data_IF_981604126875
#
_entry.id   IF_981604126875
#
_cell.length_a   1.000
_cell.length_b   1.000
_cell.length_c   1.000
_cell.angle_alpha   90.00
_cell.angle_beta   90.00
_cell.angle_gamma   90.00
#
_symmetry.space_group_name_H-M   'P 1'
#
loop_
_entity.id
_entity.type
_entity.pdbx_description
1 polymer ?
2 non-polymer ?
3 water ?
#
# COMPACT_ATOMS: atom_id res chain seq x y z
N UNK A 2 -4.65 31.24 16.25
CA UNK A 2 -3.38 31.12 15.56
C UNK A 2 -3.38 29.85 14.71
N UNK A 3 -2.50 29.84 13.72
CA UNK A 3 -2.35 28.65 12.89
C UNK A 3 -1.44 27.68 13.60
N UNK A 4 -1.97 26.51 13.91
CA UNK A 4 -1.20 25.50 14.60
C UNK A 4 -0.50 24.58 13.63
N UNK A 5 -1.13 24.35 12.49
CA UNK A 5 -0.53 23.47 11.48
C UNK A 5 -1.15 23.83 10.15
N UNK A 6 -0.40 23.65 9.07
CA UNK A 6 -0.98 23.97 7.77
C UNK A 6 -0.18 23.20 6.71
N UNK A 7 -0.88 22.68 5.72
CA UNK A 7 -0.19 22.07 4.60
C UNK A 7 -1.11 22.20 3.41
N UNK A 8 -0.54 22.31 2.21
CA UNK A 8 -1.42 22.50 1.06
C UNK A 8 -0.66 22.01 -0.18
N UNK A 9 -1.40 21.73 -1.25
CA UNK A 9 -0.69 21.25 -2.43
C UNK A 9 -1.68 20.73 -3.47
N UNK A 10 -1.26 19.72 -4.22
CA UNK A 10 -2.13 19.23 -5.33
C UNK A 10 -2.32 17.75 -5.12
N UNK A 11 -3.55 17.30 -5.29
CA UNK A 11 -3.87 15.88 -5.12
C UNK A 11 -4.37 15.32 -6.46
N UNK A 12 -4.36 13.98 -6.56
CA UNK A 12 -4.97 13.31 -7.73
C UNK A 12 -4.33 13.73 -9.06
N UNK A 13 -3.02 13.89 -9.05
CA UNK A 13 -2.31 14.23 -10.31
C UNK A 13 -1.92 12.92 -11.00
N UNK A 14 -2.62 12.60 -12.08
CA UNK A 14 -2.37 11.33 -12.77
C UNK A 14 -1.19 11.53 -13.70
N UNK A 15 -0.26 10.57 -13.68
CA UNK A 15 0.92 10.72 -14.52
C UNK A 15 1.23 9.38 -15.19
N UNK A 16 1.50 9.41 -16.50
CA UNK A 16 1.91 8.20 -17.20
C UNK A 16 3.28 8.52 -17.80
N UNK A 17 4.19 7.53 -17.78
CA UNK A 17 5.49 7.73 -18.45
C UNK A 17 5.79 6.46 -19.20
N UNK A 18 6.34 6.60 -20.42
CA UNK A 18 6.75 5.43 -21.19
C UNK A 18 8.30 5.48 -21.38
N UNK A 19 8.91 4.31 -21.31
CA UNK A 19 10.35 4.16 -21.60
C UNK A 19 10.43 3.31 -22.88
N UNK A 20 11.21 3.77 -23.87
CA UNK A 20 11.31 3.07 -25.16
C UNK A 20 12.75 2.64 -25.36
N UNK A 21 12.98 1.34 -25.47
CA UNK A 21 14.32 0.85 -25.71
C UNK A 21 14.52 0.89 -27.21
N UNK A 22 15.40 1.78 -27.70
CA UNK A 22 15.61 1.87 -29.15
C UNK A 22 16.27 0.60 -29.70
N UNK A 23 17.11 -0.04 -28.88
CA UNK A 23 17.77 -1.27 -29.29
C UNK A 23 16.75 -2.39 -29.61
N UNK A 24 16.00 -2.79 -28.58
CA UNK A 24 15.05 -3.89 -28.69
C UNK A 24 13.65 -3.55 -29.20
N UNK A 25 13.27 -2.28 -29.16
CA UNK A 25 11.92 -1.87 -29.56
C UNK A 25 10.90 -2.15 -28.42
N UNK A 26 11.40 -2.62 -27.28
CA UNK A 26 10.50 -2.92 -26.16
C UNK A 26 10.12 -1.63 -25.44
N UNK A 27 8.83 -1.49 -25.11
CA UNK A 27 8.38 -0.27 -24.40
C UNK A 27 7.87 -0.67 -23.04
N UNK A 28 8.05 0.19 -22.03
CA UNK A 28 7.61 -0.15 -20.67
C UNK A 28 6.86 1.08 -20.16
N UNK A 29 5.68 0.85 -19.58
CA UNK A 29 4.90 2.02 -19.14
C UNK A 29 4.76 2.02 -17.60
N UNK A 30 4.59 3.23 -17.07
CA UNK A 30 4.41 3.42 -15.63
C UNK A 30 3.24 4.38 -15.49
N UNK A 31 2.31 4.10 -14.59
CA UNK A 31 1.22 5.05 -14.40
C UNK A 31 1.00 5.18 -12.88
N UNK A 32 0.89 6.43 -12.43
CA UNK A 32 0.76 6.64 -10.97
C UNK A 32 -0.24 7.76 -10.73
N UNK A 33 -0.63 7.93 -9.49
CA UNK A 33 -1.41 9.10 -9.05
C UNK A 33 -0.63 9.70 -7.90
N UNK A 34 -0.35 10.98 -8.01
CA UNK A 34 0.56 11.62 -7.06
C UNK A 34 -0.14 12.73 -6.32
N UNK A 35 0.24 12.87 -5.04
CA UNK A 35 -0.23 13.99 -4.23
C UNK A 35 1.00 14.61 -3.56
N UNK A 36 1.12 15.95 -3.59
CA UNK A 36 2.26 16.59 -2.92
C UNK A 36 1.63 17.70 -2.06
N UNK A 37 1.99 17.69 -0.77
CA UNK A 37 1.53 18.76 0.13
C UNK A 37 2.79 19.36 0.74
N UNK A 38 2.81 20.69 0.84
CA UNK A 38 3.95 21.41 1.38
C UNK A 38 3.61 22.01 2.73
N UNK A 39 4.65 22.20 3.54
CA UNK A 39 4.54 22.98 4.80
C UNK A 39 5.72 23.96 4.85
N UNK A 40 5.57 25.01 5.64
CA UNK A 40 6.72 25.92 5.82
C UNK A 40 6.21 27.25 6.38
N UNK A 41 6.94 28.31 6.05
CA UNK A 41 6.57 29.61 6.55
C UNK A 41 5.48 30.25 5.67
N UNK A 42 4.28 29.68 5.75
CA UNK A 42 3.18 30.11 4.89
C UNK A 42 1.97 30.59 5.66
N UNK A 43 2.10 30.72 6.99
CA UNK A 43 0.93 31.13 7.79
C UNK A 43 0.27 32.40 7.32
N UNK A 44 1.06 33.38 6.86
CA UNK A 44 0.46 34.65 6.44
C UNK A 44 -0.48 34.54 5.25
N UNK A 45 -0.36 33.47 4.45
CA UNK A 45 -1.32 33.31 3.36
C UNK A 45 -2.71 33.05 3.95
N UNK A 46 -2.75 32.40 5.11
CA UNK A 46 -4.03 32.14 5.76
C UNK A 46 -4.52 33.34 6.56
N UNK A 47 -3.61 33.97 7.30
CA UNK A 47 -4.04 35.01 8.26
C UNK A 47 -4.09 36.43 7.70
N UNK A 48 -3.31 36.74 6.66
CA UNK A 48 -3.24 38.13 6.17
C UNK A 48 -3.50 38.24 4.67
N UNK A 49 -3.98 37.15 4.07
CA UNK A 49 -4.18 37.15 2.61
C UNK A 49 -2.89 37.46 1.85
N UNK A 50 -1.77 37.03 2.37
CA UNK A 50 -0.50 37.30 1.71
C UNK A 50 -0.14 36.16 0.77
N UNK A 51 -0.52 36.27 -0.51
CA UNK A 51 -0.19 35.18 -1.45
C UNK A 51 1.26 35.12 -1.88
N UNK A 52 2.08 36.09 -1.43
CA UNK A 52 3.48 36.10 -1.87
C UNK A 52 4.27 34.89 -1.46
N UNK A 53 3.82 34.23 -0.39
CA UNK A 53 4.50 33.05 0.12
C UNK A 53 3.97 31.74 -0.48
N UNK A 54 2.97 31.85 -1.35
CA UNK A 54 2.33 30.63 -1.91
C UNK A 54 2.86 30.24 -3.29
N UNK A 55 3.36 29.01 -3.39
CA UNK A 55 3.69 28.39 -4.67
C UNK A 55 2.28 27.87 -5.05
N UNK A 56 1.70 28.38 -6.15
CA UNK A 56 0.32 28.03 -6.50
C UNK A 56 0.20 26.50 -6.68
N UNK A 57 -0.97 25.93 -6.38
CA UNK A 57 -1.06 24.48 -6.50
C UNK A 57 -0.91 24.10 -7.97
N UNK A 58 -1.29 25.00 -8.87
CA UNK A 58 -1.11 24.71 -10.31
C UNK A 58 0.37 24.51 -10.59
N UNK A 59 1.23 25.33 -9.94
CA UNK A 59 2.67 25.18 -10.16
C UNK A 59 3.24 23.90 -9.60
N UNK A 60 2.63 23.40 -8.52
CA UNK A 60 3.05 22.14 -7.95
C UNK A 60 2.75 21.05 -8.99
N UNK A 61 1.56 21.10 -9.58
CA UNK A 61 1.18 20.17 -10.66
C UNK A 61 2.22 20.18 -11.81
N UNK A 62 2.60 21.37 -12.28
CA UNK A 62 3.62 21.48 -13.34
C UNK A 62 4.89 20.81 -12.89
N UNK A 63 5.30 21.07 -11.64
CA UNK A 63 6.56 20.55 -11.15
C UNK A 63 6.57 19.04 -11.16
N UNK A 64 5.42 18.43 -10.87
CA UNK A 64 5.42 16.97 -10.85
C UNK A 64 5.70 16.45 -12.28
N UNK A 65 5.05 17.02 -13.31
CA UNK A 65 5.28 16.54 -14.68
C UNK A 65 6.74 16.78 -15.11
N UNK A 66 7.27 17.94 -14.77
CA UNK A 66 8.67 18.27 -15.15
C UNK A 66 9.64 17.30 -14.46
N UNK A 67 9.40 17.01 -13.19
CA UNK A 67 10.24 16.09 -12.46
C UNK A 67 10.18 14.70 -13.05
N UNK A 68 8.99 14.24 -13.44
CA UNK A 68 8.87 12.92 -14.05
C UNK A 68 9.57 12.89 -15.42
N UNK A 69 9.62 14.02 -16.12
CA UNK A 69 10.27 14.05 -17.45
C UNK A 69 11.79 13.91 -17.27
N UNK A 70 12.32 14.52 -16.22
CA UNK A 70 13.79 14.57 -16.03
C UNK A 70 14.41 13.49 -15.18
N UNK A 71 13.61 12.61 -14.57
CA UNK A 71 14.14 11.61 -13.66
C UNK A 71 13.44 10.29 -13.85
N UNK A 72 14.03 9.24 -13.32
CA UNK A 72 13.36 7.94 -13.37
C UNK A 72 12.14 8.01 -12.44
N UNK A 73 11.06 7.35 -12.84
CA UNK A 73 9.88 7.32 -11.94
C UNK A 73 9.80 6.01 -11.15
N UNK A 74 10.80 5.16 -11.29
CA UNK A 74 10.83 3.91 -10.55
C UNK A 74 12.23 3.74 -9.95
N UNK A 75 12.36 3.10 -8.79
CA UNK A 75 11.23 2.67 -7.92
C UNK A 75 10.57 3.95 -7.37
N UNK A 76 9.28 3.87 -7.03
CA UNK A 76 8.56 5.06 -6.54
C UNK A 76 9.17 5.72 -5.29
N UNK A 77 9.85 4.93 -4.48
CA UNK A 77 10.54 5.48 -3.29
C UNK A 77 11.60 6.53 -3.71
N UNK A 78 12.29 6.24 -4.81
CA UNK A 78 13.30 7.18 -5.31
C UNK A 78 12.62 8.42 -5.93
N UNK A 79 11.62 8.19 -6.79
CA UNK A 79 10.96 9.32 -7.43
C UNK A 79 10.36 10.25 -6.40
N UNK A 80 9.74 9.67 -5.38
CA UNK A 80 9.10 10.47 -4.34
C UNK A 80 10.13 11.30 -3.55
N UNK A 81 11.30 10.69 -3.32
CA UNK A 81 12.38 11.38 -2.58
C UNK A 81 12.95 12.52 -3.43
N UNK A 82 13.12 12.29 -4.72
CA UNK A 82 13.58 13.37 -5.59
C UNK A 82 12.56 14.53 -5.63
N UNK A 83 11.28 14.19 -5.81
CA UNK A 83 10.24 15.20 -5.90
C UNK A 83 10.12 16.00 -4.62
N UNK A 84 10.20 15.34 -3.48
CA UNK A 84 10.03 16.08 -2.23
C UNK A 84 11.26 16.96 -1.93
N UNK A 85 12.44 16.43 -2.23
CA UNK A 85 13.68 17.18 -2.03
C UNK A 85 13.71 18.45 -2.88
N UNK A 86 13.18 18.36 -4.10
CA UNK A 86 13.11 19.53 -4.97
C UNK A 86 12.47 20.71 -4.27
N UNK A 87 11.31 20.50 -3.63
CA UNK A 87 10.61 21.66 -3.04
C UNK A 87 11.36 22.30 -1.89
N UNK A 88 11.97 21.49 -1.05
CA UNK A 88 12.66 22.07 0.11
C UNK A 88 13.97 22.74 -0.30
N UNK A 89 14.57 22.30 -1.40
CA UNK A 89 15.79 22.96 -1.87
C UNK A 89 15.52 24.20 -2.69
N UNK A 90 14.43 24.18 -3.45
CA UNK A 90 14.11 25.28 -4.33
C UNK A 90 13.55 26.47 -3.60
N UNK A 91 12.71 26.22 -2.59
CA UNK A 91 12.04 27.32 -1.91
C UNK A 91 12.55 27.45 -0.48
N UNK A 92 13.16 28.59 -0.20
CA UNK A 92 13.76 28.79 1.10
C UNK A 92 12.78 28.67 2.25
N UNK A 93 11.52 29.06 2.03
CA UNK A 93 10.53 29.13 3.11
C UNK A 93 9.68 27.86 3.23
N UNK A 94 9.93 26.89 2.36
CA UNK A 94 9.22 25.63 2.45
C UNK A 94 10.15 24.66 3.16
N UNK A 95 9.69 24.07 4.27
CA UNK A 95 10.53 23.24 5.10
C UNK A 95 10.16 21.76 5.14
N UNK A 96 9.01 21.39 4.55
CA UNK A 96 8.66 19.96 4.51
C UNK A 96 7.81 19.70 3.27
N UNK A 97 8.02 18.55 2.64
CA UNK A 97 7.20 18.14 1.49
C UNK A 97 6.71 16.76 1.80
N UNK A 98 5.43 16.49 1.53
CA UNK A 98 4.83 15.21 1.82
C UNK A 98 4.33 14.69 0.50
N UNK A 99 4.90 13.58 0.02
CA UNK A 99 4.58 13.07 -1.31
C UNK A 99 3.95 11.69 -1.15
N UNK A 100 2.78 11.49 -1.74
CA UNK A 100 2.15 10.19 -1.70
C UNK A 100 1.98 9.74 -3.15
N UNK A 101 2.39 8.52 -3.45
CA UNK A 101 2.33 8.00 -4.82
C UNK A 101 1.61 6.67 -4.79
N UNK A 102 0.65 6.52 -5.69
CA UNK A 102 -0.07 5.25 -5.86
C UNK A 102 0.30 4.76 -7.26
N UNK A 103 0.89 3.58 -7.32
CA UNK A 103 1.30 2.98 -8.61
C UNK A 103 0.22 2.01 -9.06
N UNK A 104 -0.21 2.17 -10.31
CA UNK A 104 -1.24 1.34 -10.92
C UNK A 104 -0.57 0.24 -11.75
N UNK A 105 -1.16 -0.94 -11.76
CA UNK A 105 -0.56 -2.04 -12.54
C UNK A 105 -0.84 -1.98 -14.02
N UNK A 106 0.26 -2.04 -14.81
CA UNK A 106 0.14 -2.24 -16.25
C UNK A 106 1.14 -3.39 -16.51
N UNK A 107 0.61 -4.60 -16.59
CA UNK A 107 1.45 -5.80 -16.69
C UNK A 107 1.57 -6.20 -18.15
N UNK A 108 2.80 -6.49 -18.58
CA UNK A 108 2.97 -6.79 -19.99
C UNK A 108 2.12 -8.00 -20.40
N UNK A 109 1.47 -7.91 -21.55
CA UNK A 109 0.67 -9.04 -22.02
C UNK A 109 1.58 -10.15 -22.60
N UNK A 110 1.15 -11.40 -22.47
CA UNK A 110 1.82 -12.53 -23.13
C UNK A 110 0.87 -12.91 -24.24
N UNK A 111 1.35 -12.87 -25.46
CA UNK A 111 0.52 -13.24 -26.60
C UNK A 111 1.22 -14.42 -27.26
N UNK A 112 0.54 -15.56 -27.35
CA UNK A 112 1.16 -16.75 -27.97
C UNK A 112 2.36 -17.23 -27.13
N UNK A 113 2.26 -17.11 -25.81
CA UNK A 113 3.37 -17.48 -24.92
C UNK A 113 4.62 -16.57 -25.00
N UNK A 114 4.53 -15.42 -25.67
CA UNK A 114 5.66 -14.51 -25.69
C UNK A 114 5.23 -13.12 -25.22
N UNK A 115 6.09 -12.47 -24.44
CA UNK A 115 5.82 -11.11 -23.93
C UNK A 115 5.71 -10.10 -25.04
N UNK A 116 4.62 -9.34 -25.08
CA UNK A 116 4.45 -8.36 -26.13
C UNK A 116 5.27 -7.09 -25.86
N UNK A 117 5.85 -6.50 -26.92
CA UNK A 117 6.70 -5.35 -26.70
C UNK A 117 6.02 -4.05 -26.24
N UNK A 118 4.72 -3.90 -26.48
CA UNK A 118 4.09 -2.61 -26.13
C UNK A 118 2.60 -2.73 -25.79
N UNK A 119 2.17 -3.88 -25.27
CA UNK A 119 0.74 -4.07 -24.89
C UNK A 119 0.65 -4.53 -23.47
N UNK A 120 -0.30 -3.97 -22.69
CA UNK A 120 -0.33 -4.19 -21.25
C UNK A 120 -1.77 -4.41 -20.78
N UNK A 121 -1.90 -5.06 -19.63
CA UNK A 121 -3.22 -5.36 -19.08
C UNK A 121 -3.22 -4.91 -17.63
N UNK A 122 -4.36 -4.44 -17.17
CA UNK A 122 -4.47 -4.07 -15.77
C UNK A 122 -4.93 -5.37 -15.08
N UNK A 123 -3.99 -6.07 -14.45
CA UNK A 123 -4.35 -7.30 -13.74
C UNK A 123 -4.64 -7.01 -12.27
N UNK A 124 -5.89 -6.67 -11.98
CA UNK A 124 -6.29 -6.34 -10.63
C UNK A 124 -5.88 -4.95 -10.29
N UNK A 125 -6.58 -4.55 -9.28
CA UNK A 125 -6.63 -3.22 -8.70
C UNK A 125 -5.66 -3.14 -7.53
N UNK A 126 -4.83 -4.17 -7.32
CA UNK A 126 -3.79 -4.07 -6.28
C UNK A 126 -2.87 -2.90 -6.61
N UNK A 127 -2.48 -2.14 -5.57
CA UNK A 127 -1.57 -0.99 -5.78
C UNK A 127 -0.26 -1.22 -5.02
N UNK A 128 0.76 -0.51 -5.46
CA UNK A 128 2.00 -0.38 -4.72
C UNK A 128 2.11 1.13 -4.44
N UNK A 129 2.29 1.51 -3.17
CA UNK A 129 2.26 2.93 -2.81
C UNK A 129 3.55 3.30 -2.07
N UNK A 130 3.75 4.61 -1.99
CA UNK A 130 4.76 5.12 -1.09
C UNK A 130 4.24 6.38 -0.48
N UNK A 131 4.71 6.63 0.74
CA UNK A 131 4.51 7.94 1.35
C UNK A 131 5.94 8.41 1.69
N UNK A 132 6.32 9.59 1.24
CA UNK A 132 7.69 10.07 1.49
C UNK A 132 7.56 11.41 2.16
N UNK A 133 8.17 11.58 3.35
CA UNK A 133 8.09 12.88 4.03
C UNK A 133 9.53 13.38 4.03
N UNK A 134 9.75 14.50 3.36
CA UNK A 134 11.09 15.13 3.29
C UNK A 134 11.03 16.38 4.17
N UNK A 135 11.79 16.39 5.27
CA UNK A 135 11.70 17.49 6.23
C UNK A 135 13.07 18.12 6.44
N UNK A 136 13.19 19.41 6.15
CA UNK A 136 14.47 20.10 6.22
C UNK A 136 15.18 19.82 7.53
N UNK A 137 16.43 19.37 7.43
CA UNK A 137 17.21 19.06 8.62
C UNK A 137 16.88 17.73 9.32
N UNK A 138 15.88 16.99 8.82
CA UNK A 138 15.49 15.74 9.46
C UNK A 138 15.46 14.55 8.48
N UNK A 139 16.01 14.74 7.30
CA UNK A 139 16.16 13.63 6.38
C UNK A 139 14.88 13.29 5.62
N UNK A 140 14.75 12.01 5.30
CA UNK A 140 13.67 11.50 4.45
C UNK A 140 13.12 10.26 5.10
N UNK A 141 11.81 10.29 5.40
CA UNK A 141 11.14 9.14 5.99
C UNK A 141 10.23 8.51 4.94
N UNK A 142 10.43 7.23 4.69
CA UNK A 142 9.66 6.59 3.63
C UNK A 142 8.86 5.41 4.19
N UNK A 143 7.56 5.39 3.89
CA UNK A 143 6.71 4.25 4.22
C UNK A 143 6.26 3.67 2.88
N UNK A 144 6.56 2.40 2.65
CA UNK A 144 6.20 1.73 1.40
C UNK A 144 5.01 0.79 1.71
N UNK A 145 4.13 0.57 0.74
CA UNK A 145 3.03 -0.34 1.04
C UNK A 145 2.47 -1.06 -0.17
N UNK A 146 1.71 -2.14 0.07
CA UNK A 146 0.91 -2.70 -0.99
C UNK A 146 -0.51 -2.68 -0.44
N UNK A 147 -1.48 -2.49 -1.29
CA UNK A 147 -2.88 -2.43 -0.81
C UNK A 147 -3.78 -2.96 -1.89
N UNK A 148 -4.99 -3.35 -1.52
CA UNK A 148 -5.91 -3.85 -2.52
C UNK A 148 -5.61 -5.27 -3.04
N UNK A 149 -4.90 -6.06 -2.25
CA UNK A 149 -4.59 -7.44 -2.56
C UNK A 149 -5.68 -8.30 -1.89
N UNK A 150 -6.62 -8.78 -2.68
CA UNK A 150 -7.80 -9.49 -2.15
C UNK A 150 -7.65 -11.00 -2.33
N UNK A 151 -7.74 -11.71 -1.21
CA UNK A 151 -7.53 -13.17 -1.23
C UNK A 151 -8.61 -13.89 -0.44
N UNK A 152 -8.72 -15.20 -0.65
CA UNK A 152 -9.69 -15.99 0.07
C UNK A 152 -9.11 -17.40 0.18
N UNK A 153 -9.32 -18.01 1.34
CA UNK A 153 -9.04 -19.45 1.49
C UNK A 153 -10.31 -20.09 2.01
N UNK A 154 -10.62 -21.26 1.44
CA UNK A 154 -11.92 -21.88 1.67
C UNK A 154 -11.96 -22.83 2.86
N UNK A 155 -10.79 -23.07 3.44
CA UNK A 155 -10.69 -23.91 4.63
C UNK A 155 -9.36 -23.58 5.31
N UNK A 156 -9.01 -24.27 6.41
CA UNK A 156 -7.76 -23.99 7.15
C UNK A 156 -7.73 -22.61 7.77
N UNK A 157 -8.88 -22.21 8.30
CA UNK A 157 -8.99 -21.06 9.15
C UNK A 157 -9.89 -21.53 10.31
N UNK A 158 -9.49 -21.21 11.53
CA UNK A 158 -10.24 -21.61 12.70
C UNK A 158 -10.44 -20.37 13.56
N UNK A 159 -11.40 -20.47 14.47
CA UNK A 159 -11.58 -19.41 15.45
C UNK A 159 -12.36 -19.93 16.64
N UNK A 160 -11.62 -20.35 17.68
CA UNK A 160 -12.26 -20.90 18.88
C UNK A 160 -11.45 -20.45 20.07
N UNK A 161 -11.98 -20.66 21.29
CA UNK A 161 -11.26 -20.24 22.47
C UNK A 161 -11.25 -18.76 22.79
N UNK A 162 -12.14 -17.98 22.16
CA UNK A 162 -12.22 -16.59 22.48
C UNK A 162 -13.11 -16.37 23.70
N UNK A 163 -13.06 -15.17 24.25
CA UNK A 163 -13.85 -14.80 25.43
C UNK A 163 -15.36 -14.93 25.18
N UNK A 164 -16.05 -15.59 26.10
CA UNK A 164 -17.50 -15.76 26.00
C UNK A 164 -18.14 -15.16 27.19
N UNK A 165 -19.09 -14.26 26.98
CA UNK A 165 -19.83 -13.62 28.03
C UNK A 165 -21.25 -13.36 27.56
N UNK A 166 -21.98 -12.52 28.26
CA UNK A 166 -23.39 -12.31 27.90
C UNK A 166 -23.61 -11.55 26.61
N UNK A 167 -22.53 -11.06 26.00
CA UNK A 167 -22.66 -10.36 24.67
C UNK A 167 -22.32 -11.27 23.51
N UNK A 168 -21.97 -12.52 23.81
CA UNK A 168 -21.46 -13.44 22.81
C UNK A 168 -22.50 -14.41 22.26
N UNK A 169 -22.63 -14.45 20.92
CA UNK A 169 -23.48 -15.45 20.27
C UNK A 169 -22.67 -16.28 19.30
N UNK A 170 -21.47 -15.82 18.96
CA UNK A 170 -20.67 -16.53 17.95
C UNK A 170 -20.29 -17.96 18.40
N UNK A 171 -20.54 -18.95 17.57
CA UNK A 171 -20.15 -20.32 17.93
C UNK A 171 -18.68 -20.50 17.57
N UNK A 172 -17.98 -21.28 18.38
CA UNK A 172 -16.62 -21.64 18.03
C UNK A 172 -16.58 -22.46 16.76
N UNK A 173 -15.50 -22.29 15.99
CA UNK A 173 -15.36 -23.06 14.77
C UNK A 173 -13.97 -23.55 14.49
N UNK A 174 -13.89 -24.70 13.84
CA UNK A 174 -12.62 -25.28 13.47
C UNK A 174 -12.44 -25.30 11.97
N UNK A 175 -13.36 -24.67 11.23
CA UNK A 175 -13.24 -24.66 9.78
C UNK A 175 -14.14 -23.54 9.27
N UNK A 176 -13.54 -22.44 8.84
CA UNK A 176 -14.34 -21.33 8.29
C UNK A 176 -13.57 -20.79 7.08
N UNK A 177 -14.28 -20.01 6.27
CA UNK A 177 -13.65 -19.30 5.14
C UNK A 177 -12.98 -18.03 5.70
N UNK A 178 -11.81 -17.69 5.18
CA UNK A 178 -11.13 -16.47 5.59
C UNK A 178 -10.85 -15.69 4.30
N UNK A 179 -11.32 -14.45 4.23
CA UNK A 179 -11.11 -13.63 3.04
C UNK A 179 -10.78 -12.24 3.54
N UNK A 180 -9.86 -11.56 2.88
CA UNK A 180 -9.46 -10.23 3.35
C UNK A 180 -8.87 -9.43 2.18
N UNK A 181 -8.75 -8.10 2.37
CA UNK A 181 -8.02 -7.24 1.45
C UNK A 181 -6.79 -6.78 2.23
N UNK A 182 -5.63 -7.11 1.73
CA UNK A 182 -4.41 -6.87 2.49
C UNK A 182 -3.88 -5.46 2.27
N UNK A 183 -3.65 -4.75 3.38
CA UNK A 183 -2.97 -3.47 3.37
C UNK A 183 -1.72 -3.69 4.24
N UNK A 184 -0.53 -3.66 3.66
CA UNK A 184 0.70 -3.92 4.45
C UNK A 184 1.65 -2.74 4.20
N UNK A 185 2.23 -2.21 5.27
CA UNK A 185 3.14 -1.06 5.14
C UNK A 185 4.44 -1.38 5.85
N UNK A 186 5.59 -1.11 5.19
CA UNK A 186 6.90 -1.28 5.85
C UNK A 186 7.55 0.09 5.90
N UNK A 187 7.99 0.49 7.09
CA UNK A 187 8.60 1.79 7.31
C UNK A 187 10.14 1.62 7.35
N UNK A 188 10.81 2.35 6.48
CA UNK A 188 12.28 2.27 6.38
C UNK A 188 12.92 3.10 7.47
N UNK A 189 14.15 2.72 7.83
CA UNK A 189 15.00 3.56 8.66
C UNK A 189 15.05 4.96 8.00
N UNK A 190 15.14 5.98 8.83
CA UNK A 190 15.24 7.36 8.34
C UNK A 190 16.49 7.45 7.45
N UNK A 191 16.39 8.13 6.32
CA UNK A 191 17.53 8.32 5.42
C UNK A 191 18.01 9.75 5.55
N UNK A 192 19.33 9.97 5.46
CA UNK A 192 19.83 11.31 5.70
C UNK A 192 19.55 12.29 4.59
N UNK A 193 19.30 11.78 3.38
CA UNK A 193 19.08 12.65 2.23
C UNK A 193 19.05 11.79 0.98
N UNK A 194 19.01 12.46 -0.15
CA UNK A 194 18.87 11.79 -1.42
C UNK A 194 20.03 10.84 -1.71
N UNK A 195 21.26 11.24 -1.36
CA UNK A 195 22.38 10.34 -1.61
C UNK A 195 22.19 8.99 -0.94
N UNK A 196 21.72 9.00 0.30
CA UNK A 196 21.49 7.75 0.99
C UNK A 196 20.35 6.93 0.37
N UNK A 197 19.27 7.61 -0.04
CA UNK A 197 18.20 6.88 -0.72
C UNK A 197 18.75 6.24 -2.02
N UNK A 198 19.56 6.99 -2.77
CA UNK A 198 20.09 6.41 -4.00
C UNK A 198 20.93 5.17 -3.75
N UNK A 199 21.66 5.18 -2.63
CA UNK A 199 22.56 4.06 -2.32
C UNK A 199 21.79 2.77 -2.07
N UNK A 200 20.52 2.86 -1.73
CA UNK A 200 19.73 1.67 -1.43
C UNK A 200 18.68 1.32 -2.47
N UNK A 201 18.74 1.99 -3.62
CA UNK A 201 17.78 1.77 -4.69
C UNK A 201 17.35 0.33 -4.97
N UNK A 202 18.30 -0.60 -5.09
CA UNK A 202 17.94 -1.98 -5.41
C UNK A 202 17.07 -2.65 -4.35
N UNK A 203 17.17 -2.21 -3.11
CA UNK A 203 16.42 -2.83 -2.02
C UNK A 203 14.90 -2.55 -2.13
N UNK A 204 14.53 -1.45 -2.77
CA UNK A 204 13.10 -1.09 -2.76
C UNK A 204 12.21 -2.10 -3.48
N UNK A 205 12.51 -2.38 -4.74
CA UNK A 205 11.68 -3.37 -5.48
C UNK A 205 11.83 -4.74 -4.83
N UNK A 206 13.03 -5.08 -4.40
CA UNK A 206 13.21 -6.40 -3.80
C UNK A 206 12.41 -6.59 -2.51
N UNK A 207 12.29 -5.53 -1.72
CA UNK A 207 11.58 -5.61 -0.45
C UNK A 207 10.06 -5.67 -0.70
N UNK A 208 9.61 -4.94 -1.71
CA UNK A 208 8.20 -5.02 -2.11
C UNK A 208 7.86 -6.47 -2.54
N UNK A 209 8.73 -7.05 -3.36
CA UNK A 209 8.49 -8.42 -3.83
C UNK A 209 8.47 -9.40 -2.66
N UNK A 210 9.37 -9.21 -1.69
CA UNK A 210 9.42 -10.10 -0.53
C UNK A 210 8.18 -9.95 0.33
N UNK A 211 7.78 -8.72 0.54
CA UNK A 211 6.59 -8.45 1.34
C UNK A 211 5.38 -9.14 0.72
N UNK A 212 5.23 -9.00 -0.59
CA UNK A 212 4.11 -9.64 -1.27
C UNK A 212 4.18 -11.16 -1.16
N UNK A 213 5.37 -11.72 -1.44
CA UNK A 213 5.55 -13.17 -1.42
C UNK A 213 5.26 -13.78 -0.04
N UNK A 214 5.78 -13.14 1.00
CA UNK A 214 5.57 -13.60 2.38
C UNK A 214 4.10 -13.52 2.73
N UNK A 215 3.45 -12.44 2.30
CA UNK A 215 2.03 -12.30 2.62
C UNK A 215 1.24 -13.44 2.02
N UNK A 216 1.47 -13.73 0.75
CA UNK A 216 0.70 -14.74 0.06
C UNK A 216 0.97 -16.14 0.58
N UNK A 217 2.25 -16.46 0.75
CA UNK A 217 2.61 -17.79 1.24
C UNK A 217 2.10 -18.05 2.63
N UNK A 218 2.22 -17.06 3.53
CA UNK A 218 1.78 -17.22 4.91
C UNK A 218 0.26 -17.40 4.97
N UNK A 219 -0.43 -16.61 4.15
CA UNK A 219 -1.90 -16.68 4.16
C UNK A 219 -2.30 -18.09 3.68
N UNK A 220 -1.67 -18.53 2.60
CA UNK A 220 -2.02 -19.83 2.03
C UNK A 220 -1.69 -21.02 2.92
N UNK A 221 -0.53 -20.97 3.56
CA UNK A 221 -0.06 -22.14 4.35
C UNK A 221 -0.41 -22.15 5.86
N UNK A 222 -0.70 -20.99 6.45
CA UNK A 222 -0.99 -20.99 7.89
C UNK A 222 -2.35 -21.61 8.20
N UNK A 223 -2.42 -22.54 9.15
CA UNK A 223 -3.72 -23.07 9.57
C UNK A 223 -4.13 -22.08 10.64
N UNK A 224 -4.80 -21.04 10.17
CA UNK A 224 -4.97 -19.85 10.95
C UNK A 224 -5.77 -19.99 12.23
N UNK A 225 -5.19 -19.53 13.34
CA UNK A 225 -5.87 -19.54 14.62
C UNK A 225 -6.77 -18.32 14.82
N UNK A 226 -6.50 -17.25 14.07
CA UNK A 226 -7.28 -16.01 14.14
C UNK A 226 -6.61 -15.11 13.08
N UNK A 227 -7.25 -14.00 12.74
CA UNK A 227 -6.59 -13.11 11.81
C UNK A 227 -5.35 -12.53 12.51
N UNK A 228 -5.50 -12.19 13.80
CA UNK A 228 -4.41 -11.64 14.63
C UNK A 228 -3.15 -12.49 14.50
N UNK A 229 -3.30 -13.81 14.71
CA UNK A 229 -2.14 -14.69 14.76
C UNK A 229 -1.47 -14.79 13.40
N UNK A 230 -2.27 -14.87 12.33
CA UNK A 230 -1.72 -15.02 11.00
C UNK A 230 -0.96 -13.76 10.55
N UNK A 231 -1.51 -12.60 10.84
CA UNK A 231 -0.85 -11.38 10.39
C UNK A 231 0.48 -11.16 11.10
N UNK A 232 0.56 -11.57 12.37
CA UNK A 232 1.81 -11.38 13.10
C UNK A 232 2.90 -12.23 12.43
N UNK A 233 2.57 -13.45 12.01
CA UNK A 233 3.55 -14.30 11.34
C UNK A 233 4.05 -13.65 10.08
N UNK A 234 3.18 -12.97 9.34
CA UNK A 234 3.65 -12.28 8.12
C UNK A 234 4.66 -11.19 8.46
N UNK A 235 4.33 -10.37 9.42
CA UNK A 235 5.11 -9.22 9.80
C UNK A 235 6.49 -9.67 10.30
N UNK A 236 6.50 -10.75 11.09
CA UNK A 236 7.76 -11.28 11.65
C UNK A 236 8.74 -11.61 10.56
N UNK A 237 8.22 -12.29 9.55
CA UNK A 237 9.07 -12.72 8.46
C UNK A 237 9.63 -11.56 7.66
N UNK A 238 8.82 -10.54 7.39
CA UNK A 238 9.33 -9.45 6.58
C UNK A 238 10.46 -8.74 7.34
N UNK A 239 10.30 -8.57 8.64
CA UNK A 239 11.34 -7.89 9.45
C UNK A 239 12.63 -8.68 9.46
N UNK A 240 12.51 -9.99 9.42
CA UNK A 240 13.69 -10.85 9.46
C UNK A 240 14.46 -10.80 8.13
N UNK A 241 13.78 -10.43 7.07
CA UNK A 241 14.38 -10.46 5.75
C UNK A 241 14.95 -9.16 5.23
N UNK A 242 14.68 -8.07 5.92
CA UNK A 242 15.19 -6.77 5.46
C UNK A 242 15.52 -5.94 6.68
N UNK A 243 16.82 -5.84 6.98
CA UNK A 243 17.26 -5.14 8.17
C UNK A 243 16.99 -3.65 8.18
N UNK A 244 16.86 -3.04 7.01
CA UNK A 244 16.65 -1.59 6.92
C UNK A 244 15.19 -1.18 7.18
N UNK A 245 14.30 -2.15 7.42
CA UNK A 245 12.91 -1.85 7.81
C UNK A 245 12.87 -1.76 9.33
N UNK A 246 12.21 -0.72 9.85
CA UNK A 246 12.05 -0.59 11.29
C UNK A 246 10.74 -1.22 11.82
N UNK A 247 9.65 -1.05 11.07
CA UNK A 247 8.37 -1.59 11.54
C UNK A 247 7.58 -2.07 10.34
N UNK A 248 6.62 -2.96 10.60
CA UNK A 248 5.73 -3.47 9.54
C UNK A 248 4.33 -3.34 10.13
N UNK A 249 3.39 -2.77 9.36
CA UNK A 249 2.05 -2.59 9.87
C UNK A 249 1.12 -3.32 8.94
N UNK A 250 0.17 -4.07 9.48
CA UNK A 250 -0.83 -4.72 8.63
C UNK A 250 -2.19 -4.23 9.08
N UNK A 251 -3.10 -4.07 8.12
CA UNK A 251 -4.48 -3.73 8.45
C UNK A 251 -5.31 -4.66 7.57
N UNK A 252 -6.08 -5.55 8.19
CA UNK A 252 -6.82 -6.59 7.46
C UNK A 252 -8.29 -6.62 7.87
N UNK A 253 -9.18 -6.48 6.92
CA UNK A 253 -10.60 -6.79 7.20
C UNK A 253 -10.84 -8.31 7.26
N UNK A 254 -11.86 -8.72 8.00
CA UNK A 254 -12.24 -10.12 7.98
C UNK A 254 -13.60 -10.03 7.22
N UNK A 255 -13.61 -10.36 5.92
CA UNK A 255 -14.82 -10.26 5.10
C UNK A 255 -15.58 -11.55 5.28
N UNK A 256 -16.72 -11.48 5.98
CA UNK A 256 -17.44 -12.72 6.36
C UNK A 256 -18.21 -13.40 5.25
N UNK A 257 -18.18 -14.73 5.26
CA UNK A 257 -19.02 -15.55 4.36
C UNK A 257 -19.85 -16.43 5.32
N UNK A 258 -21.15 -16.19 5.38
CA UNK A 258 -22.02 -16.90 6.35
C UNK A 258 -22.60 -18.20 5.77
N UNK A 259 -22.71 -19.23 6.63
CA UNK A 259 -23.43 -20.44 6.20
C UNK A 259 -24.91 -20.08 6.01
N UNK A 260 -25.61 -20.83 5.17
CA UNK A 260 -27.04 -20.66 4.98
C UNK A 260 -27.73 -21.97 5.36
N UNK A 261 -28.54 -21.92 6.40
CA UNK A 261 -29.31 -23.08 6.85
C UNK A 261 -30.50 -23.24 5.91
N UNK A 262 -30.52 -24.35 5.19
CA UNK A 262 -31.58 -24.63 4.23
C UNK A 262 -32.45 -25.80 4.70
N UNK A 263 -32.26 -26.21 5.96
CA UNK A 263 -32.96 -27.40 6.47
C UNK A 263 -34.47 -27.24 6.49
N UNK A 264 -34.96 -26.00 6.50
CA UNK A 264 -36.41 -25.75 6.43
C UNK A 264 -36.98 -26.21 5.11
N UNK A 265 -36.12 -26.38 4.10
CA UNK A 265 -36.60 -26.78 2.79
C UNK A 265 -36.25 -28.23 2.51
N UNK A 266 -37.24 -29.11 2.73
CA UNK A 266 -37.05 -30.53 2.44
C UNK A 266 -35.84 -31.15 3.15
N UNK A 267 -35.52 -30.62 4.33
CA UNK A 267 -34.38 -31.11 5.11
C UNK A 267 -33.01 -30.99 4.45
N UNK A 268 -32.87 -30.05 3.51
CA UNK A 268 -31.59 -29.89 2.84
C UNK A 268 -30.49 -29.59 3.86
N UNK A 269 -29.34 -30.27 3.73
CA UNK A 269 -28.24 -30.08 4.65
C UNK A 269 -27.16 -29.21 4.01
N UNK A 270 -26.98 -28.02 4.58
CA UNK A 270 -26.01 -27.06 4.06
C UNK A 270 -25.20 -26.36 5.15
N UNK A 271 -25.07 -26.99 6.33
CA UNK A 271 -24.31 -26.38 7.41
C UNK A 271 -23.19 -27.32 7.89
N UNK A 272 -22.24 -26.77 8.63
CA UNK A 272 -21.10 -27.56 9.10
C UNK A 272 -20.40 -28.33 8.00
N UNK A 273 -20.24 -29.64 8.21
CA UNK A 273 -19.54 -30.45 7.22
C UNK A 273 -20.23 -30.51 5.86
N UNK A 274 -21.52 -30.19 5.83
CA UNK A 274 -22.27 -30.23 4.57
C UNK A 274 -22.38 -28.85 3.89
N UNK A 275 -21.76 -27.82 4.45
CA UNK A 275 -21.89 -26.47 3.87
C UNK A 275 -21.25 -26.40 2.50
N UNK A 276 -22.02 -25.98 1.49
CA UNK A 276 -21.49 -25.80 0.16
C UNK A 276 -21.80 -24.39 -0.34
N UNK A 277 -22.99 -23.91 -0.05
CA UNK A 277 -23.41 -22.58 -0.53
C UNK A 277 -23.42 -21.59 0.65
N UNK A 278 -22.75 -20.45 0.47
CA UNK A 278 -22.60 -19.46 1.54
C UNK A 278 -23.03 -18.11 1.00
N UNK A 279 -23.35 -17.23 1.93
CA UNK A 279 -23.76 -15.87 1.59
C UNK A 279 -22.62 -14.93 1.98
N UNK A 280 -21.90 -14.40 0.99
CA UNK A 280 -20.89 -13.38 1.31
C UNK A 280 -21.58 -12.16 1.90
N UNK A 281 -20.99 -11.58 2.95
CA UNK A 281 -21.59 -10.42 3.61
C UNK A 281 -20.84 -9.16 3.20
N UNK A 282 -21.56 -8.17 2.67
CA UNK A 282 -20.86 -6.92 2.30
C UNK A 282 -20.42 -6.09 3.51
N UNK A 283 -21.20 -6.17 4.58
CA UNK A 283 -20.89 -5.46 5.83
C UNK A 283 -21.73 -6.12 6.90
N UNK A 284 -21.40 -5.94 8.18
CA UNK A 284 -20.16 -5.33 8.66
C UNK A 284 -18.97 -6.26 8.42
N UNK A 285 -17.78 -5.79 8.78
CA UNK A 285 -16.58 -6.63 8.62
C UNK A 285 -15.67 -6.45 9.82
N UNK A 286 -14.93 -7.48 10.18
CA UNK A 286 -13.93 -7.33 11.24
C UNK A 286 -12.80 -6.44 10.66
N UNK A 287 -12.09 -5.74 11.54
CA UNK A 287 -10.97 -4.93 11.07
C UNK A 287 -9.89 -5.16 12.13
N UNK A 288 -8.77 -5.74 11.70
CA UNK A 288 -7.72 -6.13 12.65
C UNK A 288 -6.42 -5.46 12.22
N UNK A 289 -5.74 -4.81 13.17
CA UNK A 289 -4.52 -4.09 12.82
C UNK A 289 -3.37 -4.50 13.76
N UNK A 290 -2.14 -4.34 13.30
CA UNK A 290 -1.07 -4.46 14.25
C UNK A 290 0.18 -3.84 13.65
N UNK A 291 1.05 -3.34 14.52
CA UNK A 291 2.33 -2.79 14.06
C UNK A 291 3.39 -3.59 14.80
N UNK A 292 4.33 -4.14 14.06
CA UNK A 292 5.35 -5.03 14.65
C UNK A 292 6.68 -4.36 14.43
N UNK A 293 7.52 -4.32 15.47
CA UNK A 293 8.83 -3.69 15.39
C UNK A 293 9.85 -4.68 15.97
N UNK A 294 11.08 -4.21 16.16
CA UNK A 294 12.15 -5.08 16.61
C UNK A 294 12.26 -5.07 18.13
N UNK A 295 12.58 -6.21 18.76
CA UNK A 295 12.70 -6.26 20.22
C UNK A 295 13.62 -5.16 20.77
#
# INVERSE_FOLDING_TARGET
XAVKAARYGKDNVRVYKVHKDEKTGVQTVYEMTVCVLLEGEIETSYTKADNSVIVATDSIKNTIYITAKQNPVTPPELFGSILGTHFIEKYNHIHAAHVNIVCHRWTRMDIDGKPHPHSFIRDSEEKRNVQVDVVEGKGIDIKSSLSGLTVLKSTNSQFWGFLRDEYTTLKETWDRILSTDVDATWQWKNFSGLQEVRSHVPKFDATWATAREVTLKTFAEDNSASVQATMYKMAEQILARQQLIETVEYSLPNKHYFEIDLSWHKGLQNTGKNAEVFAPQSDPNGLIKCTVGRSSLKSKL
#
